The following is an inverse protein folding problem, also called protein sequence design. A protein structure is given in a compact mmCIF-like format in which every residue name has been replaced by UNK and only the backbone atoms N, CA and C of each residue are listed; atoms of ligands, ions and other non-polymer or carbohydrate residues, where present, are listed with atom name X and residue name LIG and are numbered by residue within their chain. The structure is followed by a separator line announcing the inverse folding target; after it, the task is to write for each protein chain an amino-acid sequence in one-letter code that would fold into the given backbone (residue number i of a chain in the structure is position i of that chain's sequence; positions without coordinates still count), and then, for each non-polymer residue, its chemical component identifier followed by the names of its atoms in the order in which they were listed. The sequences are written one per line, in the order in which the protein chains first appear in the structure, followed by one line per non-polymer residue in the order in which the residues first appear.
data_IF_799289616873
#
_entry.id   IF_799289616873
#
_cell.length_a   1.000
_cell.length_b   1.000
_cell.length_c   1.000
_cell.angle_alpha   90.00
_cell.angle_beta   90.00
_cell.angle_gamma   90.00
#
_symmetry.space_group_name_H-M   'P 1'
#
loop_
_entity.id
_entity.type
_entity.pdbx_description
1 polymer ?
#
# COMPACT_ATOMS: atom_id res chain seq x y z
N UNK A 1 -15.80 -3.18 -14.10
CA UNK A 1 -16.81 -3.33 -13.33
C UNK A 1 -18.04 -4.64 -13.65
N UNK A 2 -18.41 -3.91 -15.14
CA UNK A 2 -19.61 -4.58 -15.78
C UNK A 2 -19.44 -6.05 -16.06
N UNK A 3 -17.98 -6.53 -16.49
CA UNK A 3 -16.94 -7.76 -16.66
C UNK A 3 -17.34 -8.64 -15.60
N UNK A 4 -17.75 -8.29 -13.74
CA UNK A 4 -17.36 -9.08 -13.09
C UNK A 4 -18.97 -8.84 -12.53
N UNK A 5 -19.93 -8.48 -12.50
CA UNK A 5 -21.18 -8.36 -12.06
C UNK A 5 -21.11 -8.24 -10.61
N UNK A 6 -21.99 -9.35 -9.85
CA UNK A 6 -22.05 -9.39 -8.27
C UNK A 6 -20.42 -9.79 -7.77
N UNK A 7 -19.63 -10.13 -8.70
CA UNK A 7 -18.77 -10.88 -8.09
C UNK A 7 -17.38 -9.55 -7.56
N UNK A 8 -17.84 -8.10 -8.34
CA UNK A 8 -16.99 -6.84 -7.84
C UNK A 8 -17.32 -6.42 -6.58
N UNK A 9 -18.99 -6.68 -5.77
CA UNK A 9 -18.24 -6.05 -4.72
C UNK A 9 -17.82 -6.74 -3.76
N UNK A 10 -17.21 -8.32 -4.00
CA UNK A 10 -16.04 -9.13 -3.69
C UNK A 10 -14.77 -8.47 -4.02
N UNK A 11 -14.73 -7.92 -4.86
CA UNK A 11 -13.57 -7.95 -5.67
C UNK A 11 -12.25 -6.76 -5.15
N UNK A 12 -10.95 -6.58 -4.65
CA UNK A 12 -9.93 -5.93 -4.43
C UNK A 12 -8.73 -6.37 -5.60
N UNK A 13 -8.50 -5.21 -5.83
CA UNK A 13 -7.42 -5.11 -7.21
C UNK A 13 -6.44 -4.09 -6.21
N UNK A 14 -4.95 -4.42 -6.34
CA UNK A 14 -4.17 -3.81 -5.33
C UNK A 14 -3.15 -3.47 -6.66
N UNK A 15 -2.63 -2.73 -6.56
CA UNK A 15 -1.07 -1.95 -7.27
C UNK A 15 -0.23 -2.28 -6.49
N UNK A 16 1.10 -2.71 -6.95
CA UNK A 16 1.97 -3.41 -6.31
C UNK A 16 3.49 -2.44 -6.97
N UNK A 17 4.43 -2.21 -6.30
CA UNK A 17 5.72 -1.49 -7.29
C UNK A 17 6.73 -2.27 -6.53
N UNK A 18 7.85 -2.44 -6.92
CA UNK A 18 9.14 -3.20 -6.19
C UNK A 18 10.08 -1.96 -6.21
N UNK A 19 9.36 -0.80 -7.28
CA UNK A 19 10.36 0.21 -7.33
C UNK A 19 9.73 1.86 -6.52
N UNK A 20 10.56 2.36 -5.74
CA UNK A 20 10.02 3.84 -5.59
C UNK A 20 10.73 5.25 -6.31
N UNK A 21 10.72 6.04 -5.87
CA UNK A 21 10.84 7.19 -6.72
C UNK A 21 11.52 8.45 -5.68
N UNK A 22 12.67 8.53 -6.59
CA UNK A 22 13.43 10.02 -5.68
C UNK A 22 12.76 11.19 -5.83
N UNK A 23 12.96 11.95 -5.38
CA UNK A 23 11.93 13.24 -4.58
C UNK A 23 12.17 14.41 -6.00
N UNK A 24 13.52 14.71 -6.26
CA UNK A 24 13.96 15.55 -7.50
C UNK A 24 13.51 15.57 -8.77
N UNK A 25 13.56 16.03 -9.85
CA UNK A 25 13.21 15.94 -10.82
C UNK A 25 14.86 15.16 -11.42
N UNK A 26 15.07 14.78 -12.50
CA UNK A 26 16.09 14.06 -13.12
C UNK A 26 16.16 15.22 -14.51
N UNK A 27 17.32 14.46 -15.49
CA UNK A 27 17.78 15.24 -16.30
C UNK A 27 16.81 15.09 -18.07
N UNK A 28 15.60 14.12 -17.32
CA UNK A 28 14.83 14.00 -18.41
C UNK A 28 13.33 13.90 -18.48
N UNK A 29 13.17 14.92 -17.09
CA UNK A 29 11.83 15.46 -16.36
C UNK A 29 11.05 14.53 -15.63
N UNK A 30 11.77 13.57 -15.35
CA UNK A 30 10.67 12.42 -14.32
C UNK A 30 11.97 12.22 -13.20
N UNK A 31 11.78 11.14 -12.90
CA UNK A 31 12.03 10.56 -11.26
C UNK A 31 12.93 9.87 -11.46
N UNK A 32 14.35 9.43 -10.76
CA UNK A 32 14.94 7.83 -11.06
C UNK A 32 14.18 7.06 -9.93
N UNK A 33 14.71 5.95 -9.63
CA UNK A 33 13.86 4.74 -8.86
C UNK A 33 14.49 4.96 -7.44
N UNK A 34 13.27 4.66 -6.57
CA UNK A 34 13.51 5.15 -4.97
C UNK A 34 13.18 4.54 -4.07
N UNK A 35 12.95 4.84 -3.17
CA UNK A 35 12.54 3.92 -1.71
C UNK A 35 11.14 4.13 -1.51
N UNK A 36 10.03 5.02 -1.00
CA UNK A 36 8.85 5.08 -1.12
C UNK A 36 8.35 5.22 -2.27
N UNK A 37 6.93 4.91 -2.56
CA UNK A 37 6.15 5.30 -3.32
C UNK A 37 4.33 5.27 -3.12
N UNK A 38 3.29 5.13 -3.71
CA UNK A 38 2.42 5.00 -3.71
C UNK A 38 1.53 3.61 -4.07
N UNK A 39 0.38 3.37 -3.57
CA UNK A 39 -0.39 2.37 -3.92
C UNK A 39 -1.71 2.64 -4.34
N UNK A 40 -2.38 1.70 -5.22
CA UNK A 40 -4.15 2.02 -5.16
C UNK A 40 -4.58 0.78 -5.33
N UNK A 41 -5.57 1.02 -4.17
CA UNK A 41 -7.12 0.01 -4.03
C UNK A 41 -8.48 0.20 -4.96
N UNK A 42 -8.51 -0.10 -5.92
CA UNK A 42 -9.93 0.21 -6.16
C UNK A 42 -10.63 -1.66 -6.15
N UNK A 43 -12.20 -1.56 -5.94
CA UNK A 43 -13.11 -2.52 -5.84
C UNK A 43 -14.45 -1.84 -4.94
N UNK A 44 -14.90 -3.22 -5.71
CA UNK A 44 -16.62 -2.92 -4.63
C UNK A 44 -16.72 -3.66 -2.93
N UNK A 45 -15.52 -4.40 -3.07
CA UNK A 45 -15.06 -5.00 -0.99
C UNK A 45 -14.91 -2.98 -0.53
N UNK A 46 -14.51 -2.20 -1.35
CA UNK A 46 -13.75 -1.20 -0.56
C UNK A 46 -15.02 -0.06 -0.49
N UNK A 47 -15.48 0.43 1.05
CA UNK A 47 -16.56 1.07 1.12
C UNK A 47 -16.59 2.78 0.92
N UNK A 48 -15.12 3.18 1.29
CA UNK A 48 -14.61 4.58 0.67
C UNK A 48 -13.78 4.67 -0.01
N UNK A 49 -13.97 6.14 -0.54
CA UNK A 49 -12.82 6.24 -1.74
C UNK A 49 -12.20 7.59 -0.31
N UNK A 50 -10.75 7.13 -0.10
CA UNK A 50 -9.73 7.76 0.48
C UNK A 50 -8.21 7.98 0.30
N UNK A 51 -7.66 8.72 0.53
CA UNK A 51 -6.04 9.05 0.82
C UNK A 51 -5.47 8.41 2.19
N UNK A 52 -4.66 7.31 2.22
CA UNK A 52 -4.49 6.90 3.19
C UNK A 52 -2.84 7.24 3.28
N UNK A 53 -2.63 8.15 4.15
CA UNK A 53 -1.03 8.58 4.54
C UNK A 53 -0.27 8.69 5.36
N UNK A 54 0.76 8.73 6.13
CA UNK A 54 1.44 9.04 6.95
C UNK A 54 2.71 10.20 6.02
N UNK A 55 1.84 11.30 5.74
CA UNK A 55 2.92 12.05 4.75
C UNK A 55 3.89 12.65 5.82
N UNK A 56 5.47 12.30 4.99
CA UNK A 56 6.37 12.94 5.98
C UNK A 56 7.14 14.09 5.65
N UNK A 57 6.52 14.75 4.75
CA UNK A 57 6.84 15.94 3.68
C UNK A 57 8.14 15.68 2.54
N UNK A 58 8.80 16.51 2.06
CA UNK A 58 9.58 16.89 1.03
C UNK A 58 10.76 17.37 1.05
N UNK A 59 11.12 17.97 2.50
CA UNK A 59 12.12 18.76 2.74
C UNK A 59 13.43 17.62 2.66
N UNK A 60 14.41 17.71 2.51
CA UNK A 60 15.81 17.06 2.40
C UNK A 60 15.78 16.06 3.73
N UNK A 61 15.67 17.03 4.76
CA UNK A 61 15.22 16.38 6.26
C UNK A 61 14.18 15.02 6.50
N UNK A 62 13.47 15.12 5.85
CA UNK A 62 12.35 14.30 5.87
C UNK A 62 12.17 12.96 4.50
N UNK A 63 13.59 12.99 3.83
CA UNK A 63 14.05 12.28 2.60
C UNK A 63 14.59 11.08 3.76
N UNK A 64 14.64 10.14 2.70
CA UNK A 64 15.65 9.11 3.01
C UNK A 64 16.56 8.97 1.86
N UNK A 65 17.81 9.27 3.04
CA UNK A 65 18.92 9.61 2.04
C UNK A 65 18.94 10.78 1.78
N UNK A 66 18.25 11.32 2.39
CA UNK A 66 18.50 12.73 1.63
C UNK A 66 17.88 13.07 0.49
N UNK A 67 17.13 12.05 -0.21
CA UNK A 67 17.02 11.86 -1.80
C UNK A 67 15.79 10.76 -2.49
N UNK A 68 15.14 9.89 -1.68
CA UNK A 68 14.17 9.10 -1.80
C UNK A 68 13.05 9.70 -0.88
N UNK A 69 11.55 9.34 -1.54
CA UNK A 69 10.19 9.55 -0.22
C UNK A 69 10.74 8.33 0.51
N UNK A 70 10.59 8.74 1.55
CA UNK A 70 10.42 7.72 2.69
C UNK A 70 9.15 6.84 2.78
N UNK A 71 9.78 5.62 2.84
CA UNK A 71 8.13 4.12 3.01
C UNK A 71 7.87 4.67 4.43
N UNK A 72 6.28 4.78 4.89
CA UNK A 72 5.74 5.16 6.14
C UNK A 72 5.05 3.97 6.40
N UNK A 73 4.32 3.36 4.81
CA UNK A 73 3.43 2.03 5.26
C UNK A 73 4.31 0.91 5.03
N UNK A 74 4.26 -0.52 5.72
CA UNK A 74 4.78 -1.49 5.02
C UNK A 74 3.48 -1.78 4.14
N UNK A 75 3.78 -2.25 2.64
CA UNK A 75 2.68 -2.72 1.51
C UNK A 75 2.50 -3.71 2.03
N UNK A 76 3.42 -4.90 2.66
CA UNK A 76 2.83 -6.17 3.40
C UNK A 76 1.83 -6.02 4.28
N UNK A 77 1.37 -5.18 5.15
CA UNK A 77 0.56 -4.87 6.09
C UNK A 77 -0.86 -4.50 5.10
N UNK A 78 -0.53 -3.90 4.05
CA UNK A 78 -1.74 -4.00 2.68
C UNK A 78 -1.93 -4.85 2.11
N UNK A 79 -1.21 -5.52 1.92
CA UNK A 79 -1.48 -7.21 1.22
C UNK A 79 -2.23 -7.57 2.27
N UNK A 80 -2.03 -8.38 3.54
CA UNK A 80 -2.38 -8.50 5.13
C UNK A 80 -3.73 -8.39 5.31
N UNK A 81 -4.07 -6.84 5.11
CA UNK A 81 -5.89 -6.46 4.92
C UNK A 81 -5.63 -7.19 4.02
N UNK A 82 -5.67 -6.92 2.68
CA UNK A 82 -6.51 -7.58 1.17
C UNK A 82 -6.65 -9.01 1.65
N UNK A 83 -5.96 -9.81 1.89
CA UNK A 83 -5.78 -11.35 2.44
C UNK A 83 -7.55 -11.53 3.23
N UNK A 84 -7.15 -10.73 4.73
CA UNK A 84 -8.20 -10.49 5.68
C UNK A 84 -9.36 -10.29 5.37
N UNK A 85 -9.54 -9.41 4.57
CA UNK A 85 -11.03 -9.38 3.60
C UNK A 85 -11.48 -9.92 3.03
N UNK A 86 -10.63 -10.49 2.03
CA UNK A 86 -10.73 -11.65 1.09
C UNK A 86 -11.06 -13.04 1.09
N UNK A 87 -10.22 -13.34 2.29
CA UNK A 87 -10.46 -14.81 2.93
C UNK A 87 -10.79 -15.08 4.13
N UNK A 88 -11.37 -14.20 4.89
CA UNK A 88 -11.49 -14.16 6.39
C UNK A 88 -10.60 -14.47 7.37
N UNK A 89 -9.54 -14.34 6.83
CA UNK A 89 -8.10 -14.95 8.22
C UNK A 89 -7.86 -14.02 9.17
N UNK A 90 -7.31 -14.67 9.72
CA UNK A 90 -6.51 -13.71 11.18
C UNK A 90 -5.38 -12.86 10.69
N UNK A 91 -5.40 -11.57 11.07
CA UNK A 91 -3.91 -11.18 11.00
C UNK A 91 -2.41 -11.40 10.72
N UNK A 92 -2.87 -12.17 12.56
CA UNK A 92 -1.22 -12.35 12.97
C UNK A 92 -1.28 -14.28 12.50
N UNK A 93 -2.22 -14.46 12.18
CA UNK A 93 -1.79 -16.00 11.06
C UNK A 93 -1.00 -15.73 9.91
N UNK A 94 -2.16 -14.87 8.92
CA UNK A 94 -1.18 -14.13 7.79
C UNK A 94 0.39 -13.46 7.99
N UNK A 95 0.50 -12.83 8.75
CA UNK A 95 1.92 -11.61 9.42
C UNK A 95 2.86 -13.24 9.52
N UNK A 96 2.48 -13.81 10.12
CA UNK A 96 3.68 -15.45 10.43
C UNK A 96 3.78 -16.24 9.73
N UNK A 97 2.67 -16.32 8.98
CA UNK A 97 2.98 -17.67 8.24
C UNK A 97 2.82 -17.52 6.37
N UNK A 98 2.23 -16.36 5.92
CA UNK A 98 2.05 -15.74 4.80
C UNK A 98 3.76 -14.94 4.66
N UNK A 99 4.02 -13.93 5.20
CA UNK A 99 5.07 -13.01 5.16
C UNK A 99 6.26 -13.10 6.31
N UNK A 100 6.32 -14.02 7.24
CA UNK A 100 7.22 -14.66 8.00
C UNK A 100 7.87 -13.37 8.77
N UNK A 101 6.80 -12.14 9.20
CA UNK A 101 7.07 -11.05 10.21
C UNK A 101 5.78 -11.05 11.12
N UNK A 102 5.64 -11.82 12.29
CA UNK A 102 5.23 -11.51 13.17
C UNK A 102 5.38 -10.16 14.01
N UNK A 103 3.70 -9.52 14.28
CA UNK A 103 4.20 -8.41 14.84
C UNK A 103 4.11 -7.02 13.64
N UNK A 104 3.68 -7.81 12.48
CA UNK A 104 3.40 -6.76 11.25
C UNK A 104 2.25 -5.62 11.36
N UNK A 105 2.31 -4.39 11.33
CA UNK A 105 1.49 -3.45 11.90
C UNK A 105 -0.25 -4.05 11.03
N UNK A 106 -1.13 -4.19 11.83
CA UNK A 106 -2.39 -4.26 11.15
C UNK A 106 -3.09 -2.68 10.32
N UNK A 107 -3.75 -2.81 9.43
CA UNK A 107 -3.85 -1.19 8.98
C UNK A 107 -5.39 -1.49 8.09
N UNK A 108 -6.12 -2.51 8.07
CA UNK A 108 -7.31 -3.49 8.27
C UNK A 108 -8.43 -2.15 8.16
N UNK A 109 -8.75 -1.34 9.15
CA UNK A 109 -9.59 -0.63 9.56
C UNK A 109 -9.44 0.72 8.77
N UNK A 110 -8.33 1.13 8.61
CA UNK A 110 -7.87 2.06 7.72
C UNK A 110 -8.42 2.01 6.03
N UNK A 111 -8.59 0.93 5.67
CA UNK A 111 -8.94 0.22 4.29
C UNK A 111 -10.33 0.18 4.25
N UNK A 112 -10.89 -0.96 5.18
CA UNK A 112 -12.36 -1.34 4.79
C UNK A 112 -13.14 -0.88 5.89
N UNK A 113 -12.54 -0.30 6.61
CA UNK A 113 -14.40 0.17 7.82
C UNK A 113 -15.03 1.97 7.26
#
# INVERSE_FOLDING_TARGET
KEGLGDAWDRSIILTLTEFGRTVKENGTWGTDHGWGSAGMLAGGAIKKSRVISQWPGLAERDLYEQRDLVSTIDYRSVCAACIENALGLDHDLIAEKVFFTPGLPRVYDYIFS
#
